data_IF_798795873686
#
_entry.id   IF_798795873686
#
_cell.length_a   1.000
_cell.length_b   1.000
_cell.length_c   1.000
_cell.angle_alpha   90.00
_cell.angle_beta   90.00
_cell.angle_gamma   90.00
#
_symmetry.space_group_name_H-M   'P 1'
#
loop_
_entity.id
_entity.type
_entity.pdbx_description
1 polymer ?
#
# COMPACT_ATOMS: atom_id res chain seq x y z
N UNK A 1 7.08 -19.29 22.05
CA UNK A 1 5.45 -18.10 22.24
C UNK A 1 4.92 -18.12 20.75
N UNK A 2 3.42 -19.29 21.19
CA UNK A 2 2.50 -19.22 20.42
C UNK A 2 1.76 -18.35 19.91
N UNK A 3 1.07 -17.95 18.85
CA UNK A 3 0.24 -17.00 18.41
C UNK A 3 -1.08 -17.23 19.22
N UNK A 4 -1.66 -18.49 19.96
CA UNK A 4 -2.62 -18.10 21.14
C UNK A 4 -2.53 -17.18 22.28
N UNK A 5 -0.49 -17.49 22.79
CA UNK A 5 -0.06 -16.50 24.01
C UNK A 5 -0.52 -15.26 23.40
N UNK A 6 -0.18 -15.16 22.70
CA UNK A 6 -0.52 -13.43 22.21
C UNK A 6 -1.47 -13.43 21.52
N UNK A 7 -2.26 -13.73 20.99
CA UNK A 7 -3.76 -13.10 20.57
C UNK A 7 -4.62 -13.28 21.45
N UNK A 8 -4.61 -14.36 22.86
CA UNK A 8 -5.58 -15.10 23.61
C UNK A 8 -6.36 -15.86 23.03
N UNK A 9 -7.58 -16.40 23.31
CA UNK A 9 -8.22 -17.58 22.59
C UNK A 9 -8.94 -17.11 21.38
N UNK A 10 -9.16 -16.01 20.87
CA UNK A 10 -10.05 -14.93 20.11
C UNK A 10 -9.09 -14.28 19.01
N UNK A 11 -8.23 -14.23 18.57
CA UNK A 11 -7.51 -13.25 17.55
C UNK A 11 -6.03 -13.74 16.80
N UNK A 12 -6.04 -15.15 16.99
CA UNK A 12 -4.69 -16.12 15.54
C UNK A 12 -4.99 -15.46 14.62
N UNK A 13 -6.38 -15.39 14.36
CA UNK A 13 -6.64 -15.43 12.58
C UNK A 13 -6.12 -13.81 12.11
N UNK A 14 -6.72 -12.89 13.22
CA UNK A 14 -6.10 -11.18 12.74
C UNK A 14 -4.94 -11.30 12.92
N UNK A 15 -4.06 -11.93 14.51
CA UNK A 15 -2.57 -11.62 13.86
C UNK A 15 -1.77 -12.80 12.53
N UNK A 16 -2.45 -13.66 12.60
CA UNK A 16 -1.90 -14.19 10.95
C UNK A 16 -2.10 -12.94 9.94
N UNK A 17 -3.47 -12.03 10.24
CA UNK A 17 -3.69 -11.41 8.84
C UNK A 17 -2.62 -10.50 8.98
N UNK A 18 -1.74 -9.86 9.97
CA UNK A 18 -1.37 -8.83 10.28
C UNK A 18 0.09 -9.39 9.95
N UNK A 19 0.76 -10.41 10.07
CA UNK A 19 1.65 -11.14 9.67
C UNK A 19 2.30 -10.93 8.63
N UNK A 20 0.30 -11.23 7.42
CA UNK A 20 0.76 -11.55 6.40
C UNK A 20 0.86 -10.14 5.92
N UNK A 21 0.19 -8.82 6.18
CA UNK A 21 0.33 -7.55 5.96
C UNK A 21 -1.06 -7.10 5.34
N UNK A 22 -2.25 -8.38 5.86
CA UNK A 22 -3.33 -7.65 5.55
C UNK A 22 -3.94 -6.91 6.57
N UNK A 23 -3.84 -6.61 7.68
CA UNK A 23 -4.31 -5.99 8.09
C UNK A 23 -3.15 -5.15 9.17
N UNK A 24 -4.15 -3.73 9.81
CA UNK A 24 -2.76 -3.42 10.49
C UNK A 24 -3.45 -3.28 12.15
N UNK A 25 -2.59 -3.37 12.90
CA UNK A 25 -2.87 -3.26 14.52
C UNK A 25 -2.69 -1.56 14.65
N UNK A 26 -4.17 -1.60 15.55
CA UNK A 26 -4.45 -0.27 16.34
C UNK A 26 -3.33 -0.53 17.33
N UNK A 27 -3.09 1.11 17.50
CA UNK A 27 -1.90 1.58 18.61
C UNK A 27 -2.19 0.67 20.18
N UNK A 28 -3.50 0.50 20.48
CA UNK A 28 -3.70 -0.26 21.37
C UNK A 28 -3.69 -1.95 21.65
N UNK A 29 -3.26 -2.49 20.29
CA UNK A 29 -2.81 -3.79 19.97
C UNK A 29 -1.52 -4.09 20.30
N UNK A 30 -0.86 -2.54 19.29
CA UNK A 30 0.68 -2.85 19.63
C UNK A 30 0.90 -2.79 21.08
N UNK A 31 0.64 -1.73 21.67
CA UNK A 31 0.85 -1.30 23.30
C UNK A 31 0.51 -2.88 23.82
N UNK A 32 -0.82 -3.56 23.77
CA UNK A 32 -0.72 -4.89 24.38
C UNK A 32 0.34 -5.79 24.37
N UNK A 33 1.21 -5.95 22.71
CA UNK A 33 1.49 -6.82 22.18
C UNK A 33 2.84 -6.82 22.72
N UNK A 34 3.50 -5.68 22.33
CA UNK A 34 4.57 -5.10 23.12
C UNK A 34 4.96 -5.88 23.95
N UNK A 35 4.14 -4.96 25.57
CA UNK A 35 4.08 -5.67 26.88
C UNK A 35 4.41 -7.27 26.34
N UNK A 36 3.85 -7.98 25.92
CA UNK A 36 3.42 -9.26 26.33
C UNK A 36 5.35 -9.78 25.55
N UNK A 37 5.63 -9.04 24.75
CA UNK A 37 6.74 -9.61 23.84
C UNK A 37 7.84 -8.68 24.44
N UNK A 38 7.71 -8.21 25.50
CA UNK A 38 9.05 -7.65 26.50
C UNK A 38 10.25 -7.15 25.42
N UNK A 39 9.12 -6.07 23.97
CA UNK A 39 9.86 -5.23 23.46
C UNK A 39 9.13 -3.80 22.91
N UNK A 40 9.60 -2.95 22.41
CA UNK A 40 9.01 -1.56 22.29
C UNK A 40 8.17 -1.24 20.84
N UNK A 41 6.85 -0.90 21.09
CA UNK A 41 5.68 -1.01 20.07
C UNK A 41 6.49 -0.47 18.52
N UNK A 42 7.75 0.93 18.65
CA UNK A 42 8.65 0.76 17.81
C UNK A 42 9.07 -0.42 16.76
N UNK A 43 9.51 -1.53 17.93
CA UNK A 43 10.02 -2.70 16.92
C UNK A 43 9.17 -3.40 16.47
N UNK A 44 7.88 -3.56 16.89
CA UNK A 44 6.78 -4.04 16.21
C UNK A 44 6.64 -3.64 14.87
N UNK A 45 6.76 -2.04 14.70
CA UNK A 45 6.34 -1.63 13.61
C UNK A 45 7.45 -1.29 12.77
N UNK A 46 8.65 -1.87 13.37
CA UNK A 46 9.76 -1.59 12.33
C UNK A 46 10.19 -2.11 10.94
N UNK A 47 9.69 -3.62 10.77
CA UNK A 47 9.61 -4.17 9.61
C UNK A 47 8.63 -3.50 9.02
N UNK A 48 7.37 -3.12 9.18
CA UNK A 48 6.61 -2.50 7.84
C UNK A 48 6.95 -0.98 8.05
N UNK A 49 7.81 -0.44 8.32
CA UNK A 49 8.58 0.98 7.72
C UNK A 49 9.41 0.21 7.02
N UNK A 50 10.22 -0.48 7.16
CA UNK A 50 11.18 -0.73 6.55
C UNK A 50 10.77 -2.21 5.10
N UNK A 51 9.37 -2.43 4.97
CA UNK A 51 8.63 -3.04 3.65
C UNK A 51 7.92 -1.84 3.29
N UNK A 52 7.41 -0.95 3.81
CA UNK A 52 6.82 0.24 3.40
C UNK A 52 8.00 1.08 2.32
N UNK A 53 8.78 1.13 2.61
CA UNK A 53 10.30 1.90 1.77
C UNK A 53 10.64 0.86 0.70
N UNK A 54 10.76 -0.56 1.00
CA UNK A 54 10.95 -1.52 0.13
C UNK A 54 9.70 -1.11 -1.42
N UNK A 55 9.04 -1.75 -1.08
CA UNK A 55 7.68 -1.47 -1.81
C UNK A 55 7.66 0.20 -2.57
N UNK A 56 7.78 1.34 -1.84
CA UNK A 56 8.37 2.53 -2.35
C UNK A 56 9.62 2.38 -3.70
N UNK A 57 10.32 1.84 -3.22
CA UNK A 57 11.82 1.77 -4.33
C UNK A 57 11.44 0.93 -4.94
N UNK A 58 10.29 -0.10 -5.06
CA UNK A 58 10.47 -0.82 -6.32
C UNK A 58 10.82 -1.20 -7.44
N UNK A 59 11.04 0.19 -8.23
CA UNK A 59 11.46 0.76 -9.70
C UNK A 59 13.39 0.48 -9.62
N UNK A 60 13.63 0.94 -8.17
CA UNK A 60 14.96 0.87 -7.73
C UNK A 60 15.66 -0.31 -7.52
N UNK A 61 15.67 -1.33 -8.06
CA UNK A 61 16.40 -2.77 -7.57
C UNK A 61 17.53 -2.73 -6.79
N UNK A 62 18.58 -2.35 -6.22
CA UNK A 62 19.54 -2.45 -5.75
C UNK A 62 18.93 -1.86 -3.85
N UNK A 63 18.10 -0.21 -4.32
CA UNK A 63 17.43 0.06 -3.20
C UNK A 63 16.47 -0.76 -2.37
N UNK A 64 15.63 -1.49 -3.10
CA UNK A 64 14.78 -2.31 -2.93
C UNK A 64 15.04 -3.61 -2.18
N UNK A 65 16.17 -4.51 -2.97
CA UNK A 65 16.90 -5.42 -2.48
C UNK A 65 17.93 -4.91 -0.41
N UNK A 66 18.16 -4.08 -0.81
CA UNK A 66 18.43 -3.77 0.19
C UNK A 66 18.01 -3.25 1.66
N UNK A 67 16.41 -2.88 1.24
CA UNK A 67 15.83 -3.03 2.92
C UNK A 67 15.11 -4.41 2.78
N UNK A 68 14.42 -4.68 1.44
CA UNK A 68 14.40 -6.27 1.79
C UNK A 68 15.40 -7.43 2.76
N UNK A 69 16.21 -7.09 2.71
CA UNK A 69 17.56 -8.33 3.32
C UNK A 69 17.45 -7.67 4.63
N UNK A 70 16.72 -6.90 5.27
CA UNK A 70 16.45 -6.91 6.37
C UNK A 70 15.13 -7.16 7.01
N UNK A 71 14.19 -7.73 6.26
CA UNK A 71 13.41 -8.18 6.68
C UNK A 71 12.83 -9.95 6.48
N UNK A 72 12.22 -10.64 7.28
CA UNK A 72 11.93 -12.06 7.21
C UNK A 72 11.68 -12.47 5.97
N UNK A 73 12.42 -13.36 5.11
CA UNK A 73 11.67 -14.06 4.06
C UNK A 73 10.42 -14.81 4.47
N UNK A 74 9.42 -14.35 3.60
CA UNK A 74 7.66 -14.83 3.16
C UNK A 74 7.41 -14.83 1.76
N UNK A 75 6.35 -14.88 1.49
CA UNK A 75 5.34 -14.74 0.26
C UNK A 75 5.48 -13.80 -0.21
N UNK A 76 4.70 -12.25 0.94
CA UNK A 76 5.26 -11.15 0.21
C UNK A 76 6.39 -10.59 -0.17
N UNK A 77 7.77 -10.50 1.08
CA UNK A 77 9.12 -10.37 0.74
C UNK A 77 9.88 -10.96 -0.42
N UNK A 78 9.21 -12.10 -0.58
CA UNK A 78 9.39 -13.11 -1.51
C UNK A 78 9.05 -12.16 -3.17
N UNK A 79 7.83 -11.96 -3.21
CA UNK A 79 7.31 -11.75 -4.53
C UNK A 79 7.67 -10.35 -4.81
N UNK A 80 7.98 -9.05 -3.60
CA UNK A 80 8.28 -7.77 -3.41
C UNK A 80 9.81 -8.11 -4.09
N UNK A 81 10.72 -9.18 -3.96
CA UNK A 81 11.86 -9.29 -4.24
C UNK A 81 12.16 -9.27 -5.59
N UNK A 82 11.57 -10.84 -5.91
CA UNK A 82 11.20 -11.07 -7.65
C UNK A 82 10.56 -10.08 -8.64
N UNK A 83 9.44 -8.91 -8.42
CA UNK A 83 8.81 -8.02 -9.16
C UNK A 83 10.25 -7.28 -9.34
N UNK A 84 10.43 -6.77 -8.14
CA UNK A 84 11.56 -6.08 -8.43
C UNK A 84 13.01 -6.02 -9.16
N UNK A 85 13.32 -7.44 -9.03
CA UNK A 85 14.18 -7.45 -9.90
C UNK A 85 14.10 -8.05 -11.31
N UNK A 86 12.74 -7.85 -11.57
CA UNK A 86 12.00 -8.49 -13.29
C UNK A 86 12.42 -6.69 -13.66
N UNK A 87 12.70 -5.55 -13.42
CA UNK A 87 13.21 -4.13 -13.52
C UNK A 87 14.18 -4.34 -14.27
N UNK A 88 15.51 -5.32 -14.07
CA UNK A 88 16.68 -4.59 -14.25
C UNK A 88 16.66 -5.14 -15.76
N UNK A 89 16.09 -6.19 -16.31
CA UNK A 89 16.02 -6.56 -18.03
C UNK A 89 15.09 -6.79 -18.86
N UNK A 90 14.54 -6.23 -19.92
CA UNK A 90 13.25 -6.93 -20.41
C UNK A 90 12.82 -8.41 -20.17
N UNK A 91 13.50 -8.87 -20.56
CA UNK A 91 13.51 -10.62 -20.68
C UNK A 91 13.31 -11.57 -19.35
N UNK A 92 13.69 -10.99 -18.56
CA UNK A 92 13.18 -11.25 -17.30
C UNK A 92 11.62 -10.97 -17.25
N UNK A 93 10.88 -12.21 -16.82
CA UNK A 93 9.08 -12.11 -16.49
C UNK A 93 8.58 -11.66 -15.36
N UNK A 94 7.83 -10.73 -15.30
CA UNK A 94 7.15 -10.03 -14.09
C UNK A 94 6.09 -11.24 -13.33
N UNK A 95 6.48 -10.89 -12.02
CA UNK A 95 5.64 -12.26 -11.83
C UNK A 95 4.37 -12.21 -11.36
N UNK A 96 3.49 -12.80 -11.36
CA UNK A 96 2.30 -13.15 -11.15
C UNK A 96 2.10 -12.59 -9.59
N UNK A 97 0.93 -10.79 -9.50
CA UNK A 97 0.54 -10.68 -8.07
C UNK A 97 -0.04 -11.64 -7.66
N UNK A 98 -0.39 -11.34 -6.34
CA UNK A 98 -1.62 -11.79 -5.03
C UNK A 98 -2.78 -11.12 -5.80
N UNK A 99 -3.88 -11.56 -5.23
CA UNK A 99 -4.97 -10.81 -4.71
C UNK A 99 -5.26 -9.62 -3.92
N UNK A 100 -4.13 -8.82 -3.80
CA UNK A 100 -3.98 -7.89 -3.40
C UNK A 100 -3.83 -6.50 -4.23
N UNK A 101 -4.42 -5.38 -3.94
CA UNK A 101 -4.24 -4.30 -4.86
C UNK A 101 -3.40 -3.29 -4.33
N UNK A 102 -2.28 -3.27 -3.29
CA UNK A 102 -1.35 -2.80 -3.03
C UNK A 102 -0.21 -3.11 -3.81
N UNK A 103 0.11 -5.03 -4.09
CA UNK A 103 0.74 -5.93 -5.03
C UNK A 103 0.38 -5.54 -6.32
N UNK A 104 -0.78 -5.50 -6.77
CA UNK A 104 -1.11 -5.57 -8.18
C UNK A 104 -0.80 -3.90 -8.56
N UNK A 105 -0.89 -3.07 -7.40
CA UNK A 105 -0.54 -1.69 -7.83
C UNK A 105 0.78 -1.73 -8.45
N UNK A 106 1.74 -2.34 -7.63
CA UNK A 106 3.62 -2.25 -7.44
C UNK A 106 3.55 -2.72 -8.88
N UNK A 107 2.73 -3.96 -9.04
CA UNK A 107 2.91 -4.78 -10.63
C UNK A 107 2.61 -3.83 -11.96
N UNK A 108 1.97 -2.97 -11.56
CA UNK A 108 1.15 -2.35 -12.65
C UNK A 108 2.54 -1.24 -12.97
N UNK A 109 3.13 -0.49 -11.95
CA UNK A 109 4.08 0.32 -11.91
C UNK A 109 5.73 -0.33 -12.77
N UNK A 110 5.31 -1.70 -12.62
CA UNK A 110 7.22 -2.37 -13.02
C UNK A 110 6.47 -2.93 -14.45
N UNK A 111 5.21 -3.14 -14.89
CA UNK A 111 4.71 -3.00 -16.07
C UNK A 111 5.03 -2.15 -17.30
N UNK A 112 4.22 -0.90 -16.45
CA UNK A 112 4.30 1.28 -17.28
C UNK A 112 6.80 0.78 -17.23
N UNK A 113 6.97 0.67 -16.81
CA UNK A 113 8.40 1.06 -16.06
C UNK A 113 8.94 0.16 -17.71
N UNK A 114 8.65 -1.00 -18.09
CA UNK A 114 9.20 -1.85 -18.96
C UNK A 114 8.62 -1.57 -20.23
N UNK A 115 7.42 -1.05 -20.37
CA UNK A 115 6.70 -0.16 -21.96
C UNK A 115 5.45 -1.40 -22.10
N UNK A 116 5.01 -1.95 -21.00
CA UNK A 116 3.39 -2.62 -21.30
C UNK A 116 2.62 -1.78 -20.32
N UNK A 117 2.09 -0.81 -21.14
CA UNK A 117 0.94 -0.28 -20.75
C UNK A 117 -0.20 -0.69 -20.65
N UNK A 118 -0.57 -1.57 -21.51
CA UNK A 118 -2.21 -2.31 -21.38
C UNK A 118 -1.97 -3.29 -20.65
N UNK A 119 -0.80 -4.12 -20.06
CA UNK A 119 -1.12 -4.99 -18.98
C UNK A 119 -1.11 -4.24 -17.36
N UNK A 120 0.00 -3.31 -17.85
CA UNK A 120 -0.36 -2.20 -16.73
C UNK A 120 -1.80 -1.63 -16.18
N UNK A 121 -2.43 -1.33 -17.79
CA UNK A 121 -3.71 -0.85 -17.01
C UNK A 121 -5.32 -1.64 -16.46
N UNK A 122 -4.96 -3.19 -17.45
CA UNK A 122 -5.28 -4.28 -17.14
C UNK A 122 -5.34 -4.60 -15.54
N UNK A 123 -4.65 -4.81 -14.98
CA UNK A 123 -3.80 -5.36 -13.62
C UNK A 123 -4.40 -3.96 -12.65
N UNK A 124 -4.07 -2.74 -13.10
CA UNK A 124 -4.52 -1.21 -12.55
C UNK A 124 -6.27 -1.49 -12.54
N UNK A 125 -6.65 -1.86 -13.32
CA UNK A 125 -8.36 -1.75 -13.67
C UNK A 125 -8.84 -3.09 -12.58
N UNK A 126 -8.43 -4.01 -12.60
CA UNK A 126 -8.37 -5.15 -11.61
C UNK A 126 -8.25 -4.77 -10.22
N UNK A 127 -7.49 -4.11 -9.72
CA UNK A 127 -7.35 -3.61 -8.30
C UNK A 127 -7.79 -2.92 -7.56
N UNK A 128 -8.75 -2.06 -8.85
CA UNK A 128 -10.02 -0.64 -8.88
C UNK A 128 -10.66 -1.20 -8.32
N UNK A 129 -11.55 -2.81 -8.66
CA UNK A 129 -12.29 -3.64 -8.43
C UNK A 129 -12.34 -4.24 -6.77
N UNK A 130 -11.05 -4.74 -6.33
CA UNK A 130 -10.99 -5.16 -5.11
C UNK A 130 -10.37 -4.39 -4.09
N UNK A 131 -9.95 -3.16 -4.22
CA UNK A 131 -9.04 -2.19 -3.35
C UNK A 131 -10.32 -1.26 -2.13
N UNK A 132 -10.49 -1.48 -0.97
CA UNK A 132 -11.01 -0.80 -0.27
C UNK A 132 -10.09 0.31 0.30
N UNK A 133 -8.85 0.20 0.71
CA UNK A 133 -8.19 1.45 0.97
C UNK A 133 -7.49 2.60 0.34
N UNK A 134 -8.13 3.78 0.46
CA UNK A 134 -8.38 4.75 -0.33
C UNK A 134 -6.96 5.37 -0.59
N UNK A 135 -6.28 5.32 0.29
CA UNK A 135 -4.62 5.57 -0.12
C UNK A 135 -3.91 4.72 -1.35
N UNK A 136 -4.13 3.75 -1.35
CA UNK A 136 -3.91 2.75 -2.38
C UNK A 136 -4.80 3.20 -3.83
N UNK A 137 -6.40 3.27 -3.78
CA UNK A 137 -7.07 3.61 -4.74
C UNK A 137 -6.56 4.81 -5.07
N UNK A 138 -6.87 5.91 -4.21
CA UNK A 138 -5.92 7.25 -5.17
C UNK A 138 -4.25 7.25 -5.78
N UNK A 139 -3.48 6.12 -5.16
CA UNK A 139 -2.40 6.06 -5.99
C UNK A 139 -2.61 4.70 -7.81
N UNK A 140 -3.23 3.98 -7.48
CA UNK A 140 -4.74 3.43 -8.70
C UNK A 140 -5.16 4.13 -9.34
N UNK A 141 -5.91 5.62 -9.07
CA UNK A 141 -6.63 6.16 -9.83
C UNK A 141 -5.61 7.11 -10.52
N UNK A 142 -4.74 7.45 -9.83
CA UNK A 142 -3.33 8.47 -10.54
C UNK A 142 -2.65 7.62 -11.70
N UNK A 143 -2.79 6.40 -11.24
CA UNK A 143 -1.73 5.37 -12.15
C UNK A 143 -2.45 5.58 -13.28
N UNK A 144 -3.52 5.58 -13.40
CA UNK A 144 -4.96 4.52 -14.77
C UNK A 144 -4.69 5.69 -15.33
N UNK A 145 -4.37 7.21 -14.71
CA UNK A 145 -4.71 8.75 -15.12
C UNK A 145 -3.28 8.56 -16.34
N UNK A 146 -2.04 8.54 -15.50
CA UNK A 146 -0.73 8.26 -16.28
C UNK A 146 -0.35 7.38 -17.21
N UNK A 147 -1.30 5.98 -17.52
CA UNK A 147 -0.97 5.12 -18.15
C UNK A 147 -2.31 5.33 -19.16
N UNK A 148 -3.38 6.39 -19.17
CA UNK A 148 -3.84 6.93 -20.65
C UNK A 148 -3.58 8.32 -21.24
N UNK A 149 -2.04 9.02 -20.27
CA UNK A 149 -1.64 9.77 -21.09
C UNK A 149 -1.00 9.06 -21.78
N UNK A 150 -0.16 7.85 -21.48
CA UNK A 150 1.35 7.66 -22.18
C UNK A 150 0.43 6.53 -23.10
N UNK A 151 -1.17 6.45 -23.28
CA UNK A 151 -1.54 5.28 -24.37
C UNK A 151 -1.88 7.02 -25.42
N UNK A 152 -2.10 7.83 -24.86
CA UNK A 152 -2.65 8.73 -26.06
C UNK A 152 -4.22 8.90 -26.00
N UNK A 153 -4.95 8.51 -24.67
CA UNK A 153 -6.25 8.36 -24.68
C UNK A 153 -6.83 9.85 -24.04
N UNK A 154 -6.81 10.80 -24.42
CA UNK A 154 -7.24 11.91 -23.77
C UNK A 154 -8.45 11.89 -23.56
N UNK A 155 -9.61 11.17 -23.79
CA UNK A 155 -10.90 11.12 -22.98
C UNK A 155 -11.11 10.18 -21.79
N UNK A 156 -10.07 8.90 -21.74
CA UNK A 156 -10.21 8.15 -20.55
C UNK A 156 -9.07 8.88 -19.63
N UNK A 157 -8.04 9.51 -19.80
CA UNK A 157 -7.68 10.12 -18.77
C UNK A 157 -7.90 11.29 -18.71
N UNK A 158 -9.12 11.88 -19.02
CA UNK A 158 -9.93 12.93 -18.11
C UNK A 158 -10.90 12.58 -17.34
N UNK A 159 -11.54 11.37 -17.85
CA UNK A 159 -12.27 10.74 -16.74
C UNK A 159 -11.85 10.01 -15.76
N UNK A 160 -10.33 9.44 -15.97
CA UNK A 160 -9.39 9.47 -14.60
C UNK A 160 -9.03 10.28 -13.98
N UNK A 161 -8.96 11.53 -14.13
CA UNK A 161 -8.70 12.78 -13.37
C UNK A 161 -9.67 13.24 -12.83
N UNK A 162 -10.85 13.24 -13.54
CA UNK A 162 -12.28 13.35 -12.17
C UNK A 162 -12.66 12.53 -11.47
N UNK A 163 -12.23 11.37 -11.49
CA UNK A 163 -12.64 10.16 -10.59
C UNK A 163 -11.44 10.53 -9.64
N UNK A 164 -10.65 10.72 -10.28
CA UNK A 164 -9.57 10.95 -8.73
C UNK A 164 -9.66 12.28 -8.07
N UNK A 165 -10.43 13.55 -9.06
CA UNK A 165 -10.65 14.77 -8.13
C UNK A 165 -11.76 14.21 -7.19
N UNK A 166 -12.83 13.47 -7.54
CA UNK A 166 -13.97 13.71 -6.84
C UNK A 166 -13.88 12.62 -5.82
N UNK A 167 -13.01 11.68 -5.95
CA UNK A 167 -12.20 10.54 -4.65
C UNK A 167 -11.55 11.58 -3.62
N UNK A 168 -10.30 12.87 -3.85
CA UNK A 168 -10.21 13.52 -2.92
C UNK A 168 -10.62 13.57 -2.55
N UNK A 169 -12.28 14.91 -2.85
CA UNK A 169 -12.88 15.54 -2.05
C UNK A 169 -14.03 14.99 -1.06
N UNK A 170 -13.84 13.06 -0.91
CA UNK A 170 -13.87 12.69 0.24
C UNK A 170 -13.35 12.89 1.24
N UNK A 171 -12.08 13.07 0.96
CA UNK A 171 -10.74 12.89 1.90
C UNK A 171 -10.26 14.45 2.14
N UNK A 172 -11.39 15.74 1.97
CA UNK A 172 -11.24 16.92 2.36
C UNK A 172 -11.19 16.87 4.33
N UNK A 173 -10.00 17.98 4.54
CA UNK A 173 -9.77 18.48 5.77
C UNK A 173 -10.89 18.09 6.86
N UNK A 174 -12.19 19.18 6.39
CA UNK A 174 -12.92 19.28 6.84
C UNK A 174 -13.74 18.05 7.13
N UNK A 175 -13.80 16.51 6.19
CA UNK A 175 -14.64 15.72 6.50
C UNK A 175 -13.46 14.69 7.18
N UNK A 176 -12.29 15.02 6.73
CA UNK A 176 -11.02 13.95 7.87
C UNK A 176 -11.32 14.30 9.24
N UNK A 177 -11.87 15.32 9.63
CA UNK A 177 -11.68 16.18 10.79
C UNK A 177 -12.67 16.01 11.98
N UNK A 178 -14.11 15.63 11.09
CA UNK A 178 -15.14 15.39 11.53
C UNK A 178 -15.77 14.14 12.08
N UNK A 179 -14.49 13.38 11.10
CA UNK A 179 -14.59 11.73 11.16
C UNK A 179 -13.22 11.08 11.78
N UNK A 180 -12.67 11.66 12.62
CA UNK A 180 -11.53 11.27 13.32
C UNK A 180 -11.71 9.99 14.30
N UNK A 181 -11.39 8.93 14.31
CA UNK A 181 -10.89 7.68 15.01
C UNK A 181 -10.87 7.97 16.38
N UNK A 182 -11.75 7.26 17.42
CA UNK A 182 -11.27 7.48 18.93
C UNK A 182 -9.52 7.63 18.73
N UNK A 183 -9.08 7.97 19.99
CA UNK A 183 -7.84 7.59 20.11
C UNK A 183 -7.35 6.19 20.35
N UNK A 184 -7.84 5.43 20.79
CA UNK A 184 -7.86 4.08 21.11
C UNK A 184 -8.04 3.40 19.79
N UNK A 185 -8.40 4.03 18.63
CA UNK A 185 -9.01 2.83 17.52
C UNK A 185 -7.97 3.67 16.00
N UNK A 186 -7.08 4.79 16.81
CA UNK A 186 -6.44 5.54 15.98
C UNK A 186 -5.45 4.21 15.43
N UNK A 187 -5.12 4.37 13.86
CA UNK A 187 -4.44 3.58 12.84
C UNK A 187 -2.99 4.31 12.41
N UNK A 188 -1.87 3.58 12.27
CA UNK A 188 -1.03 5.02 10.85
C UNK A 188 -1.54 5.23 9.73
N UNK A 189 -2.80 4.32 9.62
CA UNK A 189 -3.62 4.86 8.06
C UNK A 189 -4.54 5.90 8.18
N UNK A 190 -4.87 6.42 9.64
CA UNK A 190 -5.58 7.41 9.91
C UNK A 190 -5.08 8.87 9.81
N UNK A 191 -3.90 8.64 10.33
CA UNK A 191 -2.47 9.42 10.43
C UNK A 191 -2.18 9.97 8.67
N UNK A 192 -2.00 8.88 8.34
CA UNK A 192 -1.39 9.19 6.56
C UNK A 192 -2.72 9.86 5.84
N UNK A 193 -3.99 9.68 6.29
CA UNK A 193 -5.07 9.97 5.85
C UNK A 193 -5.18 11.65 5.90
N UNK A 194 -4.92 11.92 7.25
CA UNK A 194 -4.77 13.26 8.06
C UNK A 194 -4.11 14.19 7.05
N UNK A 195 -2.53 13.63 7.24
CA UNK A 195 -1.37 14.57 6.28
C UNK A 195 -2.07 14.84 4.94
N UNK A 196 -2.30 13.54 4.21
CA UNK A 196 -2.82 13.72 2.57
C UNK A 196 -4.10 14.93 2.69
N UNK A 197 -4.83 15.23 3.72
CA UNK A 197 -6.03 16.21 3.42
C UNK A 197 -5.17 17.54 4.11
N UNK A 198 -4.39 17.82 5.11
CA UNK A 198 -3.21 18.83 4.66
C UNK A 198 -3.25 19.64 3.72
N UNK A 199 -2.32 18.45 2.55
CA UNK A 199 -1.39 18.83 1.78
C UNK A 199 -3.11 19.35 0.96
N UNK A 200 -4.47 18.90 0.47
CA UNK A 200 -5.32 18.98 -0.34
C UNK A 200 -5.97 20.17 -0.06
N UNK A 201 -5.84 20.60 1.05
CA UNK A 201 -6.28 21.92 1.70
C UNK A 201 -5.60 22.83 1.36
N UNK A 202 -3.87 22.69 1.20
CA UNK A 202 -2.71 23.85 1.36
C UNK A 202 -3.03 23.64 -0.86
N UNK A 203 -3.37 22.56 -1.55
CA UNK A 203 -3.17 22.76 -2.73
C UNK A 203 -4.30 23.51 -3.37
N UNK A 204 -5.57 24.45 -2.52
CA UNK A 204 -6.52 24.64 -2.47
C UNK A 204 -7.76 23.41 -4.07
N UNK A 205 -7.49 22.30 -3.94
CA UNK A 205 -8.37 21.22 -4.67
C UNK A 205 -9.37 21.29 -4.25
N UNK A 206 -10.11 22.46 -3.79
CA UNK A 206 -11.77 22.45 -3.66
C UNK A 206 -12.50 22.25 -5.21
#
# INVERSE_FOLDING_TARGET
>A
MNQKDIAGKRCTSFISRIENGVSIPSLKNLKEWSGLLRTTSSELIGDQVLLDIAKGTILQPEKCQEYLQHLPENETTTFIKNLSASVRSVSTPVPEPPQDAELQYLTAQVYLKKGFPHKALDLTNQALQGGKHPITHIRLLYLSYRIYEILGESHKMQEASESLHSYLKEYSYNKIIQNLPDPETVTSYDVDLFKLSLIIKELDLN
#
